data_IF_388331081990
#
_entry.id   IF_388331081990
#
_cell.length_a   1.000
_cell.length_b   1.000
_cell.length_c   1.000
_cell.angle_alpha   90.00
_cell.angle_beta   90.00
_cell.angle_gamma   90.00
#
_symmetry.space_group_name_H-M   'P 1'
#
loop_
_entity.id
_entity.type
_entity.pdbx_description
1 polymer ?
#
# COMPACT_ATOMS: atom_id res chain seq x y z
N UNK A 1 -53.02 -21.52 -0.95
CA UNK A 1 -51.84 -20.61 0.51
C UNK A 1 -51.19 -21.47 0.29
N UNK A 2 -50.30 -20.55 -0.35
CA UNK A 2 -48.31 -21.01 -0.66
C UNK A 2 -47.93 -20.42 0.49
N UNK A 3 -47.36 -21.22 1.32
CA UNK A 3 -46.65 -21.39 2.52
C UNK A 3 -45.12 -21.11 1.46
N UNK A 4 -44.33 -19.96 2.05
CA UNK A 4 -42.65 -19.62 1.59
C UNK A 4 -41.89 -19.60 2.30
N UNK A 5 -41.17 -20.98 2.41
CA UNK A 5 -40.31 -21.49 3.63
C UNK A 5 -38.95 -20.37 3.32
N UNK A 6 -38.47 -19.06 4.32
CA UNK A 6 -37.19 -18.47 4.18
C UNK A 6 -36.19 -19.05 4.60
N UNK A 7 -35.40 -19.83 3.47
CA UNK A 7 -34.19 -20.00 4.26
C UNK A 7 -33.11 -19.06 5.03
N UNK A 8 -33.31 -19.14 6.36
CA UNK A 8 -32.52 -18.27 6.82
C UNK A 8 -30.65 -18.60 6.63
N UNK A 9 -29.92 -18.32 6.12
CA UNK A 9 -28.35 -18.36 6.33
C UNK A 9 -27.64 -18.01 7.39
N UNK A 10 -27.26 -18.85 8.17
CA UNK A 10 -26.49 -18.60 9.17
C UNK A 10 -24.94 -18.00 8.55
N UNK A 11 -24.83 -17.13 9.06
CA UNK A 11 -23.75 -16.22 9.16
C UNK A 11 -22.76 -16.59 10.32
N UNK A 12 -22.13 -17.98 10.66
CA UNK A 12 -21.32 -18.12 11.28
C UNK A 12 -20.15 -17.12 11.50
N UNK A 13 -20.02 -15.70 12.14
CA UNK A 13 -19.05 -14.98 12.54
C UNK A 13 -17.90 -15.57 13.33
N UNK A 14 -17.14 -15.98 12.41
CA UNK A 14 -15.83 -16.21 12.88
C UNK A 14 -15.03 -15.40 13.61
N UNK A 15 -15.07 -14.95 14.54
CA UNK A 15 -14.23 -13.69 15.31
C UNK A 15 -12.98 -14.81 15.51
N UNK A 16 -11.99 -14.47 14.97
CA UNK A 16 -10.81 -14.92 14.97
C UNK A 16 -9.91 -13.75 16.00
N UNK A 17 -9.81 -14.10 16.98
CA UNK A 17 -8.80 -13.41 17.71
C UNK A 17 -7.35 -14.01 17.57
N UNK A 18 -7.34 -12.39 17.16
CA UNK A 18 -5.44 -12.78 16.28
C UNK A 18 -4.80 -12.33 17.82
N UNK A 19 -4.09 -13.20 18.68
CA UNK A 19 -3.81 -13.20 19.95
C UNK A 19 -2.41 -12.37 19.29
N UNK A 20 -1.80 -11.09 19.65
CA UNK A 20 -0.66 -9.92 19.27
C UNK A 20 0.55 -11.09 20.12
N UNK A 21 0.85 -11.78 19.09
CA UNK A 21 2.41 -12.23 19.45
C UNK A 21 3.50 -11.03 18.99
N UNK A 22 4.01 -10.38 19.52
CA UNK A 22 4.62 -9.00 19.85
C UNK A 22 6.02 -9.97 19.68
N UNK A 23 6.75 -10.00 17.89
CA UNK A 23 7.88 -11.02 17.70
C UNK A 23 8.02 -10.07 16.13
N UNK A 24 8.91 -9.11 16.20
CA UNK A 24 9.77 -8.83 14.92
C UNK A 24 10.69 -9.63 14.24
N UNK A 25 10.31 -10.03 13.50
CA UNK A 25 11.03 -10.82 12.24
C UNK A 25 10.18 -10.67 10.78
N UNK A 26 10.45 -9.61 10.25
CA UNK A 26 9.83 -9.27 8.58
C UNK A 26 11.15 -10.00 7.75
N UNK A 27 11.21 -11.35 8.45
CA UNK A 27 11.71 -12.15 6.96
C UNK A 27 10.85 -11.92 5.58
N UNK A 28 12.07 -11.49 4.99
CA UNK A 28 12.02 -10.91 3.40
C UNK A 28 11.32 -12.56 2.41
N UNK A 29 11.27 -13.92 3.63
CA UNK A 29 10.99 -14.79 2.93
C UNK A 29 9.33 -15.05 2.51
N UNK A 30 8.59 -14.58 3.38
CA UNK A 30 7.21 -14.38 3.36
C UNK A 30 6.39 -13.71 1.94
N UNK A 31 7.24 -13.30 1.34
CA UNK A 31 7.26 -12.92 -0.60
C UNK A 31 6.61 -13.85 -1.25
N UNK A 32 6.83 -15.27 -1.31
CA UNK A 32 6.57 -16.76 -1.73
C UNK A 32 4.88 -16.70 -2.22
N UNK A 33 4.12 -16.42 -2.65
CA UNK A 33 3.11 -16.91 -2.95
C UNK A 33 2.97 -18.58 -2.66
N UNK A 34 4.15 -19.33 -3.26
CA UNK A 34 3.75 -20.56 -3.22
C UNK A 34 4.02 -20.97 -1.46
N UNK A 35 4.61 -20.56 -0.60
CA UNK A 35 4.26 -21.02 0.77
C UNK A 35 2.96 -20.52 1.58
N UNK A 36 2.17 -19.51 1.01
CA UNK A 36 1.07 -19.46 0.89
C UNK A 36 -0.32 -20.92 0.38
N UNK A 37 0.01 -20.87 -0.38
CA UNK A 37 -0.51 -22.08 -1.60
C UNK A 37 0.13 -23.26 -0.19
N UNK A 38 1.40 -23.64 -0.30
CA UNK A 38 1.75 -25.02 0.65
C UNK A 38 0.96 -24.82 2.14
N UNK A 39 0.72 -23.80 3.09
CA UNK A 39 0.35 -23.70 4.29
C UNK A 39 -1.58 -23.83 4.00
N UNK A 40 -2.03 -23.34 2.88
CA UNK A 40 -3.63 -23.68 2.94
C UNK A 40 -4.12 -25.13 2.42
N UNK A 41 -2.74 -25.86 1.63
CA UNK A 41 -3.14 -27.23 1.20
C UNK A 41 -2.93 -27.90 2.46
N UNK A 42 -2.44 -27.68 3.55
CA UNK A 42 -2.30 -28.63 4.49
C UNK A 42 -3.15 -28.23 5.27
N UNK A 43 -3.42 -27.13 5.47
CA UNK A 43 -4.49 -26.67 6.44
C UNK A 43 -6.04 -27.48 5.89
N UNK A 44 -6.38 -28.06 4.44
CA UNK A 44 -7.07 -28.56 4.03
C UNK A 44 -7.30 -30.02 4.15
N UNK A 45 -5.94 -31.01 4.17
CA UNK A 45 -5.04 -31.85 4.35
C UNK A 45 -6.05 -32.19 5.91
N UNK A 46 -5.51 -31.32 7.05
CA UNK A 46 -6.25 -31.24 8.04
C UNK A 46 -7.67 -31.46 8.85
N UNK A 47 -8.24 -30.89 7.28
CA UNK A 47 -10.10 -30.94 7.52
C UNK A 47 -9.98 -29.39 8.45
N UNK A 48 -9.08 -28.25 8.57
CA UNK A 48 -9.45 -27.18 9.36
C UNK A 48 -10.02 -26.26 8.38
N UNK A 49 -9.92 -26.17 6.78
CA UNK A 49 -10.05 -25.43 5.77
C UNK A 49 -10.78 -26.60 4.86
N UNK A 50 -11.79 -26.10 4.07
CA UNK A 50 -12.48 -26.44 3.14
C UNK A 50 -11.72 -26.18 1.93
N UNK A 51 -11.74 -26.70 0.60
CA UNK A 51 -11.48 -26.48 -0.59
C UNK A 51 -12.01 -24.74 -1.27
N UNK A 52 -13.02 -24.74 -0.86
CA UNK A 52 -14.16 -23.40 -1.49
C UNK A 52 -13.46 -22.40 -0.35
N UNK A 53 -13.17 -22.81 0.52
CA UNK A 53 -12.90 -21.33 1.87
C UNK A 53 -11.49 -21.28 1.33
N UNK A 54 -10.08 -22.20 1.06
CA UNK A 54 -9.19 -21.85 0.55
C UNK A 54 -9.03 -20.93 -1.01
N UNK A 55 -10.06 -21.40 -1.99
CA UNK A 55 -10.21 -20.64 -2.97
C UNK A 55 -10.96 -18.76 -2.46
N UNK A 56 -11.97 -19.03 -2.02
CA UNK A 56 -12.30 -17.61 -1.37
C UNK A 56 -10.47 -16.65 -0.51
N UNK A 57 -10.22 -17.34 0.17
CA UNK A 57 -8.94 -16.50 0.76
C UNK A 57 -7.99 -16.74 -0.37
N UNK A 58 -7.68 -16.95 -1.51
CA UNK A 58 -6.39 -16.89 -2.60
C UNK A 58 -7.40 -15.92 -3.60
N UNK A 59 -8.59 -15.79 -3.66
CA UNK A 59 -9.55 -14.70 -4.19
C UNK A 59 -9.23 -13.38 -3.63
N UNK A 60 -9.64 -13.56 -2.56
CA UNK A 60 -9.26 -12.27 -1.48
C UNK A 60 -7.84 -11.59 -1.72
N UNK A 61 -6.73 -12.49 -1.51
CA UNK A 61 -5.51 -12.15 -1.86
C UNK A 61 -5.24 -11.55 -3.26
N UNK A 62 -5.25 -12.10 -4.03
CA UNK A 62 -5.14 -11.69 -5.17
C UNK A 62 -5.89 -10.33 -5.59
N UNK A 63 -6.95 -10.44 -5.11
CA UNK A 63 -7.92 -9.01 -5.19
C UNK A 63 -6.98 -7.61 -4.47
N UNK A 64 -6.68 -8.16 -3.46
CA UNK A 64 -5.79 -7.35 -2.05
C UNK A 64 -4.77 -6.46 -3.11
N UNK A 65 -3.93 -7.85 -3.72
CA UNK A 65 -2.61 -7.28 -4.71
C UNK A 65 -3.28 -6.61 -5.48
N UNK A 66 -4.06 -6.76 -6.64
CA UNK A 66 -4.90 -5.85 -7.45
C UNK A 66 -4.81 -4.41 -7.04
N UNK A 67 -5.57 -4.55 -6.11
CA UNK A 67 -5.80 -3.08 -5.33
C UNK A 67 -4.75 -2.27 -4.46
N UNK A 68 -3.72 -3.24 -4.24
CA UNK A 68 -2.47 -2.66 -3.47
C UNK A 68 -1.58 -2.11 -4.96
N UNK A 69 -1.80 -2.85 -6.24
CA UNK A 69 -0.78 -2.44 -7.25
C UNK A 69 -1.88 -0.74 -7.95
N UNK A 70 -2.69 -1.12 -8.09
CA UNK A 70 -3.15 -0.08 -8.45
C UNK A 70 -3.83 1.25 -7.82
N UNK A 71 -3.60 1.12 -6.44
CA UNK A 71 -3.08 2.25 -5.50
C UNK A 71 -1.51 2.73 -5.58
N UNK A 72 -0.61 2.10 -5.66
CA UNK A 72 1.02 2.39 -5.95
C UNK A 72 1.11 3.06 -7.31
N UNK A 73 0.32 2.33 -8.45
CA UNK A 73 0.20 3.43 -9.35
C UNK A 73 -0.46 4.94 -9.86
N UNK A 74 -1.07 4.75 -8.96
CA UNK A 74 -1.94 5.95 -8.27
C UNK A 74 -1.12 7.14 -7.99
N UNK A 75 -0.66 6.23 -6.97
CA UNK A 75 0.28 7.54 -5.74
C UNK A 75 1.39 7.55 -6.29
N UNK A 76 2.46 6.80 -7.65
CA UNK A 76 3.14 7.12 -8.18
C UNK A 76 2.44 8.40 -9.82
N UNK A 77 1.99 8.34 -10.32
CA UNK A 77 1.40 8.95 -10.88
C UNK A 77 0.58 10.56 -10.89
N UNK A 78 0.45 10.38 -9.16
CA UNK A 78 0.15 11.36 -8.50
C UNK A 78 1.45 12.74 -8.63
N UNK A 79 2.83 11.49 -7.53
CA UNK A 79 4.21 11.79 -7.55
C UNK A 79 4.68 12.66 -8.77
N UNK A 80 4.16 11.76 -10.13
CA UNK A 80 5.13 12.59 -10.82
C UNK A 80 4.60 13.90 -11.21
N UNK A 81 3.08 14.25 -11.13
CA UNK A 81 2.26 15.36 -11.44
C UNK A 81 2.87 16.36 -10.82
N UNK A 82 2.91 16.40 -9.41
CA UNK A 82 3.92 17.45 -8.45
C UNK A 82 4.97 17.85 -8.50
N UNK A 83 6.13 16.32 -9.23
CA UNK A 83 7.57 17.10 -10.00
C UNK A 83 6.90 17.81 -10.82
N UNK A 84 6.58 17.45 -11.70
CA UNK A 84 6.06 18.11 -13.39
C UNK A 84 5.50 19.57 -13.25
N UNK A 85 4.91 19.48 -11.75
CA UNK A 85 3.81 20.93 -12.35
C UNK A 85 5.14 21.86 -10.97
N UNK A 86 5.65 21.37 -9.98
CA UNK A 86 6.86 22.09 -9.59
C UNK A 86 8.07 22.77 -10.84
N UNK A 87 8.26 22.08 -11.76
CA UNK A 87 9.82 22.52 -12.31
C UNK A 87 9.05 22.83 -13.71
N UNK A 88 7.83 22.66 -14.10
CA UNK A 88 6.99 23.47 -14.94
C UNK A 88 7.53 22.41 -16.34
N UNK A 89 7.51 21.04 -16.33
CA UNK A 89 8.10 20.45 -17.56
C UNK A 89 6.87 19.35 -17.45
N UNK A 90 6.75 18.71 -18.88
CA UNK A 90 6.12 17.29 -19.17
C UNK A 90 6.64 16.33 -18.39
N UNK A 91 5.58 14.89 -18.22
CA UNK A 91 6.06 13.67 -17.53
C UNK A 91 7.07 13.16 -18.51
N UNK A 92 6.98 13.41 -20.05
CA UNK A 92 7.74 12.97 -21.47
C UNK A 92 9.40 13.28 -21.13
N UNK A 93 9.22 14.52 -20.81
CA UNK A 93 10.70 15.56 -20.40
C UNK A 93 11.32 14.77 -18.93
N UNK A 94 10.53 14.84 -18.39
CA UNK A 94 10.90 14.13 -16.57
C UNK A 94 11.99 12.90 -16.84
N UNK A 95 10.77 11.79 -17.48
CA UNK A 95 11.32 10.62 -18.19
C UNK A 95 12.55 10.26 -19.01
N UNK A 96 12.59 11.07 -20.15
CA UNK A 96 13.83 11.19 -20.82
C UNK A 96 15.23 11.70 -19.87
N UNK A 97 14.97 12.90 -19.30
CA UNK A 97 15.54 13.14 -18.18
C UNK A 97 16.35 12.38 -17.25
N UNK A 98 15.55 11.46 -16.47
CA UNK A 98 15.88 10.51 -15.80
C UNK A 98 16.48 9.57 -16.29
N UNK A 99 16.12 8.63 -17.69
CA UNK A 99 16.51 7.80 -18.07
C UNK A 99 18.14 8.22 -18.65
N UNK A 100 17.98 9.54 -18.82
CA UNK A 100 19.61 9.80 -19.05
C UNK A 100 20.60 9.96 -17.37
N UNK A 101 20.04 9.38 -16.87
CA UNK A 101 20.70 9.30 -15.64
C UNK A 101 20.62 10.60 -14.81
N UNK A 102 19.99 11.93 -15.39
CA UNK A 102 20.26 12.85 -14.20
C UNK A 102 18.88 12.65 -12.86
N UNK A 103 19.63 13.15 -11.87
CA UNK A 103 18.91 12.99 -10.70
C UNK A 103 17.82 14.19 -10.60
N UNK A 104 16.64 13.38 -9.62
CA UNK A 104 15.74 14.68 -9.14
C UNK A 104 16.41 16.10 -9.17
N UNK A 105 17.21 16.48 -8.72
CA UNK A 105 18.07 17.64 -7.94
C UNK A 105 18.77 18.32 -9.23
N UNK A 106 19.65 17.77 -10.15
CA UNK A 106 19.73 17.75 -11.84
C UNK A 106 18.96 19.03 -12.19
N UNK A 107 17.78 17.84 -12.10
CA UNK A 107 16.37 18.05 -13.19
C UNK A 107 16.04 19.58 -12.64
N UNK A 108 15.99 19.94 -11.57
CA UNK A 108 15.26 21.09 -10.57
C UNK A 108 16.33 21.93 -11.21
N UNK A 109 17.62 21.92 -11.02
CA UNK A 109 17.97 23.37 -11.08
C UNK A 109 18.23 24.41 -10.50
N UNK A 110 17.19 25.55 -10.27
CA UNK A 110 17.31 26.58 -9.74
C UNK A 110 16.12 26.60 -8.61
N UNK A 111 15.19 25.27 -9.21
CA UNK A 111 14.00 24.99 -8.52
C UNK A 111 13.39 24.00 -7.98
N UNK A 112 14.74 23.78 -7.49
CA UNK A 112 15.54 22.60 -5.88
C UNK A 112 14.51 23.18 -5.14
N UNK A 113 14.18 24.40 -4.20
CA UNK A 113 13.85 24.41 -3.34
C UNK A 113 11.96 24.82 -3.63
N UNK A 114 11.53 25.18 -4.41
CA UNK A 114 9.93 24.73 -4.48
C UNK A 114 9.58 23.39 -4.87
N UNK A 115 10.67 22.51 -5.54
CA UNK A 115 10.34 20.95 -5.38
C UNK A 115 10.13 20.26 -4.25
N UNK A 116 11.37 21.15 -3.63
CA UNK A 116 11.64 20.27 -2.19
C UNK A 116 10.30 20.32 -1.13
N UNK A 117 9.72 21.53 -1.17
CA UNK A 117 8.55 22.44 -0.54
C UNK A 117 7.58 21.56 -1.69
N UNK A 118 6.98 20.99 -2.80
CA UNK A 118 5.97 20.17 -3.34
C UNK A 118 6.04 19.32 -2.90
N UNK A 119 6.98 18.48 -2.44
CA UNK A 119 7.47 16.92 -2.27
C UNK A 119 6.91 17.07 -0.86
N UNK A 120 7.41 17.90 0.06
CA UNK A 120 7.19 17.83 1.47
C UNK A 120 5.54 18.44 1.53
N UNK A 121 4.91 18.81 0.77
CA UNK A 121 3.82 19.33 1.09
C UNK A 121 2.83 18.02 0.38
N UNK A 122 3.17 17.52 -0.44
CA UNK A 122 2.34 16.49 -1.02
C UNK A 122 2.62 15.29 0.29
N UNK A 123 3.84 14.73 0.44
CA UNK A 123 3.71 13.61 1.32
C UNK A 123 3.58 13.85 2.48
N UNK A 124 2.99 15.04 3.08
CA UNK A 124 2.68 15.23 4.10
C UNK A 124 1.14 15.40 4.34
N UNK A 125 0.33 15.80 3.35
CA UNK A 125 -1.17 15.24 2.84
C UNK A 125 -1.43 13.86 2.84
N UNK A 126 -0.28 12.64 2.38
CA UNK A 126 -0.71 11.35 2.23
C UNK A 126 0.02 11.09 3.71
N UNK A 127 0.47 11.79 4.51
CA UNK A 127 0.58 11.18 6.00
C UNK A 127 -0.43 11.29 7.00
N UNK A 128 -1.34 12.41 6.65
CA UNK A 128 -2.92 12.88 7.17
C UNK A 128 -3.68 11.94 6.93
N UNK A 129 -3.98 11.56 5.86
CA UNK A 129 -4.97 11.18 5.07
C UNK A 129 -4.87 9.48 5.73
N UNK A 130 -3.27 9.23 5.47
CA UNK A 130 -3.29 7.47 6.76
C UNK A 130 -3.56 7.96 8.45
N UNK A 131 -3.40 9.14 9.06
CA UNK A 131 -3.91 8.96 9.86
C UNK A 131 -5.57 9.15 10.28
N UNK A 132 -5.74 9.97 9.40
CA UNK A 132 -7.58 9.96 8.91
C UNK A 132 -8.28 8.63 8.89
N UNK A 133 -7.64 7.45 8.31
CA UNK A 133 -8.22 6.19 7.95
C UNK A 133 -7.66 5.33 8.71
N UNK A 134 -6.89 5.99 10.01
CA UNK A 134 -6.68 4.70 11.03
C UNK A 134 -5.26 3.65 10.87
N UNK A 135 -4.70 4.39 9.28
CA UNK A 135 -3.39 3.22 9.40
C UNK A 135 -2.27 3.91 10.00
N UNK A 136 -2.02 5.06 10.30
CA UNK A 136 -1.31 5.47 10.94
C UNK A 136 -1.53 6.15 12.37
N UNK A 137 -0.88 6.24 13.58
CA UNK A 137 -0.90 6.76 14.60
C UNK A 137 -0.10 8.68 14.40
N UNK A 138 -0.93 9.12 15.23
CA UNK A 138 -0.32 10.74 15.56
C UNK A 138 0.86 10.57 15.89
N UNK A 139 1.34 10.45 16.48
CA UNK A 139 3.03 9.92 17.45
C UNK A 139 3.47 9.89 15.67
N UNK A 140 2.97 8.85 15.09
CA UNK A 140 4.26 8.09 13.96
C UNK A 140 4.03 9.41 12.79
N UNK A 141 3.07 9.79 12.90
CA UNK A 141 2.72 10.83 11.58
C UNK A 141 3.67 11.80 11.78
N UNK A 142 4.07 12.47 13.34
CA UNK A 142 4.42 13.63 13.61
C UNK A 142 6.12 13.02 13.34
N UNK A 143 6.76 12.19 13.73
CA UNK A 143 7.97 11.75 13.54
C UNK A 143 8.35 11.38 11.91
N UNK A 144 7.30 11.00 10.97
CA UNK A 144 7.51 11.00 9.87
C UNK A 144 7.64 12.62 8.98
N UNK A 145 6.84 13.44 9.15
CA UNK A 145 6.82 14.76 9.17
C UNK A 145 8.26 15.20 9.15
N UNK A 146 8.98 15.48 10.51
CA UNK A 146 9.73 15.61 11.02
C UNK A 146 10.94 15.48 9.96
N UNK A 147 11.37 13.97 9.61
CA UNK A 147 12.09 13.57 8.52
C UNK A 147 12.33 13.34 7.30
N UNK A 148 10.87 13.83 6.88
CA UNK A 148 10.51 14.60 5.89
C UNK A 148 11.38 15.93 5.55
N UNK A 149 11.78 16.87 6.17
CA UNK A 149 12.01 17.87 5.88
C UNK A 149 13.71 18.30 6.02
N UNK A 150 14.09 17.16 6.57
CA UNK A 150 15.56 16.66 7.08
C UNK A 150 16.04 15.74 5.72
N UNK A 151 15.21 14.81 5.36
CA UNK A 151 15.76 13.86 3.93
C UNK A 151 15.54 14.96 3.12
N UNK A 152 15.00 15.47 2.38
CA UNK A 152 14.69 16.06 1.31
C UNK A 152 15.93 17.49 1.36
N UNK A 153 16.55 18.01 2.31
CA UNK A 153 17.14 19.09 2.50
C UNK A 153 18.53 18.19 1.92
N UNK A 154 19.15 17.36 2.37
CA UNK A 154 20.18 16.39 2.24
C UNK A 154 20.56 16.07 0.88
#
# INVERSE_FOLDING_TARGET
>A
MKKRLIAGSAIAALTLSLATATGAVADEKFRDGKRISDILSGLVSKGTLTEAQVDAISQAMQDARGAGKAAHEAAKAERIKVITDALGIDAATLETKRKAGQSLADIAGDKKDALIAALVAYESKKIDAAVASGKLSAERATALKSKLTENLYL
#
